data_IF_665659713049
#
_entry.id   IF_665659713049
#
_cell.length_a   1.000
_cell.length_b   1.000
_cell.length_c   1.000
_cell.angle_alpha   90.00
_cell.angle_beta   90.00
_cell.angle_gamma   90.00
#
_symmetry.space_group_name_H-M   'P 1'
#
loop_
_entity.id
_entity.type
_entity.pdbx_description
1 polymer ?
#
# COMPACT_ATOMS: atom_id res chain seq x y z
N UNK A 1 -0.02 6.05 -7.61
CA UNK A 1 0.01 4.81 -7.10
C UNK A 1 1.18 4.35 -8.19
N UNK A 2 1.45 4.02 -8.91
CA UNK A 2 2.40 3.78 -9.61
C UNK A 2 4.24 4.18 -9.53
N UNK A 3 3.95 5.44 -9.64
CA UNK A 3 5.22 5.93 -9.31
C UNK A 3 5.36 6.32 -8.13
N UNK A 4 4.72 6.29 -6.82
CA UNK A 4 5.13 6.10 -5.82
C UNK A 4 5.52 4.88 -4.87
N UNK A 5 5.00 4.18 -5.92
CA UNK A 5 5.94 2.76 -5.28
C UNK A 5 7.33 2.64 -5.66
N UNK A 6 7.19 3.32 -7.32
CA UNK A 6 8.75 3.17 -8.04
C UNK A 6 9.79 4.21 -7.04
N UNK A 7 9.54 5.33 -6.95
CA UNK A 7 10.07 6.40 -5.67
C UNK A 7 10.23 5.70 -4.64
N UNK A 8 9.29 4.84 -3.83
CA UNK A 8 9.59 4.41 -2.80
C UNK A 8 10.68 3.67 -2.03
N UNK A 9 10.71 2.50 -3.91
CA UNK A 9 11.65 1.57 -3.93
C UNK A 9 13.22 1.99 -4.70
N UNK A 10 12.96 2.90 -5.03
CA UNK A 10 14.26 3.80 -5.55
C UNK A 10 15.02 4.57 -4.57
N UNK A 11 14.11 5.31 -3.30
CA UNK A 11 14.55 6.05 -1.86
C UNK A 11 14.96 5.00 -1.22
N UNK A 12 14.59 3.76 -1.46
CA UNK A 12 15.06 2.85 -0.35
C UNK A 12 16.25 2.01 -0.76
N UNK A 13 16.74 1.81 -2.40
CA UNK A 13 17.38 1.33 -2.88
C UNK A 13 18.79 2.17 -2.56
N UNK A 14 19.03 3.88 -2.64
CA UNK A 14 20.04 4.60 -2.49
C UNK A 14 20.17 4.50 -0.56
N UNK A 15 19.62 4.18 0.46
CA UNK A 15 20.32 4.24 1.69
C UNK A 15 21.52 3.52 2.14
N UNK A 16 21.93 4.57 3.07
CA UNK A 16 23.37 4.56 3.32
C UNK A 16 23.17 2.62 4.23
N UNK A 17 22.89 2.52 4.76
CA UNK A 17 22.13 0.99 5.69
C UNK A 17 21.33 0.03 4.05
N UNK A 18 21.16 0.50 2.92
CA UNK A 18 20.96 -0.59 2.19
C UNK A 18 21.90 -0.95 1.69
N UNK A 19 21.78 -2.29 1.05
CA UNK A 19 22.92 -2.79 0.04
C UNK A 19 22.45 -2.60 -1.12
N UNK A 20 21.52 -1.98 -2.19
CA UNK A 20 20.85 -1.67 -2.89
C UNK A 20 20.00 -2.45 -3.53
N UNK A 21 19.71 -3.79 -2.74
CA UNK A 21 18.70 -4.99 -3.21
C UNK A 21 17.25 -4.91 -2.48
N UNK A 22 16.28 -4.41 -3.04
CA UNK A 22 15.02 -4.23 -2.29
C UNK A 22 13.55 -5.05 -2.90
N UNK A 23 13.31 -5.82 -1.68
CA UNK A 23 12.24 -6.62 -2.07
C UNK A 23 10.88 -6.57 -1.34
N UNK A 24 9.69 -6.46 -2.20
CA UNK A 24 8.36 -6.10 -1.59
C UNK A 24 7.94 -7.35 -1.15
N UNK A 25 7.21 -7.54 0.30
CA UNK A 25 6.31 -8.47 0.75
C UNK A 25 5.06 -8.38 0.94
N UNK A 26 4.12 -9.27 1.16
CA UNK A 26 2.88 -8.99 1.99
C UNK A 26 1.71 -9.23 0.88
N UNK A 27 0.52 -8.83 1.35
CA UNK A 27 -0.74 -9.97 0.46
C UNK A 27 -1.98 -8.84 0.85
N UNK A 28 -3.00 -9.07 0.05
CA UNK A 28 -4.40 -8.39 0.02
C UNK A 28 -4.12 -6.81 -0.31
N UNK A 29 -4.03 -6.00 -0.14
CA UNK A 29 -4.00 -4.43 -0.15
C UNK A 29 -2.92 -4.34 -0.76
N UNK A 30 -1.53 -4.72 0.13
CA UNK A 30 -0.34 -4.49 -0.31
C UNK A 30 0.09 -5.57 -0.82
N UNK A 31 -0.07 -6.55 -1.27
CA UNK A 31 0.03 -7.39 -2.48
C UNK A 31 -0.76 -6.73 -3.78
N UNK A 32 -1.67 -6.12 -3.90
CA UNK A 32 -1.96 -5.10 -5.04
C UNK A 32 -0.89 -3.93 -5.67
N UNK A 33 -0.42 -3.58 -4.71
CA UNK A 33 0.51 -2.42 -4.19
C UNK A 33 2.13 -2.72 -5.09
N UNK A 34 2.22 -4.27 -5.00
CA UNK A 34 3.42 -4.96 -5.62
C UNK A 34 2.87 -5.00 -7.25
N UNK A 35 2.09 -5.01 -7.33
CA UNK A 35 1.55 -5.38 -8.82
C UNK A 35 1.89 -4.25 -9.34
N UNK A 36 1.32 -3.29 -9.07
CA UNK A 36 1.15 -1.63 -9.49
C UNK A 36 2.73 -1.40 -9.64
N UNK A 37 3.43 -1.68 -8.83
CA UNK A 37 4.82 -1.12 -9.57
C UNK A 37 5.55 -2.25 -10.23
N UNK A 38 5.41 -3.65 -10.31
CA UNK A 38 6.15 -4.35 -10.99
C UNK A 38 5.99 -3.74 -12.88
N UNK A 39 4.87 -2.99 -13.27
CA UNK A 39 5.20 -2.43 -14.87
C UNK A 39 6.56 -1.29 -14.69
N UNK A 40 7.18 -0.36 -13.41
CA UNK A 40 7.75 0.54 -13.41
C UNK A 40 8.73 0.11 -13.82
N UNK A 41 9.43 -1.42 -12.90
CA UNK A 41 10.62 -1.77 -12.95
C UNK A 41 11.76 -0.64 -12.46
N UNK A 42 11.67 -0.62 -11.31
CA UNK A 42 12.06 -0.15 -10.21
C UNK A 42 13.80 -0.69 -10.61
N UNK A 43 15.19 0.22 -10.93
CA UNK A 43 16.60 -0.54 -10.81
C UNK A 43 16.43 -1.42 -9.28
N UNK A 44 16.18 -0.58 -8.78
CA UNK A 44 16.36 -1.35 -7.18
C UNK A 44 15.61 -2.60 -6.62
N UNK A 45 14.57 -3.29 -7.45
CA UNK A 45 13.58 -4.14 -7.07
C UNK A 45 14.20 -5.02 -7.40
N UNK A 46 13.96 -5.93 -6.58
CA UNK A 46 14.84 -7.70 -7.05
C UNK A 46 13.99 -8.67 -6.91
N UNK A 47 12.68 -8.41 -6.11
CA UNK A 47 11.73 -9.70 -5.48
C UNK A 47 10.82 -8.92 -5.62
N UNK A 48 9.31 -10.39 -5.33
CA UNK A 48 8.02 -8.99 -5.15
C UNK A 48 7.76 -10.90 -4.48
N UNK A 49 7.29 -10.88 -3.48
CA UNK A 49 6.08 -11.71 -2.70
C UNK A 49 5.06 -11.14 -2.11
N UNK A 50 3.91 -11.93 -3.57
CA UNK A 50 2.60 -11.41 -3.23
C UNK A 50 1.54 -12.68 -2.55
N UNK A 51 1.61 -12.53 -1.89
CA UNK A 51 0.44 -13.25 -1.02
C UNK A 51 -1.18 -12.97 -0.85
N UNK A 52 -2.03 -13.84 -2.08
CA UNK A 52 -3.36 -13.04 -2.40
C UNK A 52 -4.03 -11.71 -2.23
N UNK A 53 -2.68 -11.82 -3.16
CA UNK A 53 -2.80 -9.79 -4.15
C UNK A 53 -4.07 -9.82 -4.94
N UNK A 54 -4.33 -8.79 -5.33
CA UNK A 54 -5.51 -8.24 -6.72
C UNK A 54 -4.71 -8.10 -7.73
N UNK A 55 -5.23 -8.71 -9.19
CA UNK A 55 -4.76 -8.35 -10.11
C UNK A 55 -5.44 -7.80 -10.51
N UNK A 56 -6.20 -7.33 -10.56
CA UNK A 56 -7.39 -6.58 -11.42
C UNK A 56 -8.28 -5.94 -9.78
N UNK A 57 -8.56 -4.69 -9.79
CA UNK A 57 -9.42 -4.13 -8.57
C UNK A 57 -10.71 -4.55 -8.99
N UNK A 58 -11.47 -4.58 -10.44
CA UNK A 58 -12.37 -4.42 -10.84
C UNK A 58 -13.38 -5.99 -10.06
N UNK A 59 -12.38 -6.82 -10.30
CA UNK A 59 -12.18 -8.68 -10.34
C UNK A 59 -13.12 -8.54 -8.53
N UNK A 60 -12.11 -7.84 -7.56
CA UNK A 60 -12.50 -7.98 -6.26
C UNK A 60 -13.49 -6.82 -5.97
N UNK A 61 -13.97 -5.69 -6.59
CA UNK A 61 -15.16 -4.84 -6.58
C UNK A 61 -16.53 -5.17 -6.66
N UNK A 62 -16.53 -6.22 -8.12
CA UNK A 62 -17.44 -6.65 -8.85
C UNK A 62 -17.45 -8.34 -9.44
N UNK A 63 -18.09 -9.43 -8.77
CA UNK A 63 -18.25 -10.19 -9.02
C UNK A 63 -19.26 -10.52 -10.16
N UNK A 64 -18.79 -10.93 -11.76
CA UNK A 64 -20.10 -11.13 -12.55
C UNK A 64 -20.71 -9.90 -12.62
N UNK A 65 -20.37 -8.73 -12.32
CA UNK A 65 -21.14 -7.56 -12.69
C UNK A 65 -21.59 -6.87 -11.41
N UNK A 66 -21.52 -8.41 -10.22
CA UNK A 66 -22.76 -7.80 -8.60
C UNK A 66 -21.78 -6.94 -7.74
N UNK A 67 -21.71 -6.12 -7.55
CA UNK A 67 -21.70 -4.81 -6.40
C UNK A 67 -20.50 -5.95 -4.98
N UNK A 68 -19.75 -6.71 -4.82
CA UNK A 68 -19.48 -6.92 -3.21
C UNK A 68 -19.55 -5.72 -1.76
N UNK A 69 -20.71 -5.80 -1.97
CA UNK A 69 -21.22 -4.95 -0.91
C UNK A 69 -20.38 -4.58 0.20
N UNK A 70 -20.03 -5.91 1.05
CA UNK A 70 -19.55 -5.93 2.43
C UNK A 70 -18.10 -6.03 2.47
N UNK A 71 -17.71 -6.29 0.94
CA UNK A 71 -16.03 -6.54 1.36
C UNK A 71 -16.17 -4.26 1.03
N UNK A 72 -16.73 -3.92 -0.19
CA UNK A 72 -16.66 -2.53 -0.43
C UNK A 72 -16.60 -1.77 0.28
N UNK A 73 -18.03 -1.62 0.85
CA UNK A 73 -18.57 -0.58 2.11
C UNK A 73 -17.97 -1.09 3.59
N UNK A 74 -17.45 -2.00 3.92
CA UNK A 74 -16.88 -2.12 5.15
C UNK A 74 -15.50 -1.40 5.09
N UNK A 75 -14.95 -2.02 3.76
CA UNK A 75 -13.66 -1.58 4.14
C UNK A 75 -13.30 -0.24 3.76
N UNK A 76 -13.81 0.82 3.18
CA UNK A 76 -14.40 2.12 2.87
C UNK A 76 -14.64 2.43 4.02
N UNK A 77 -16.27 2.16 4.61
CA UNK A 77 -16.14 2.65 6.56
C UNK A 77 -15.17 2.62 7.71
N UNK A 78 -14.57 1.60 7.56
CA UNK A 78 -13.30 1.29 8.16
C UNK A 78 -11.92 2.20 8.02
N UNK A 79 -11.74 2.69 7.22
CA UNK A 79 -10.89 3.51 6.83
C UNK A 79 -11.18 5.10 7.10
N UNK A 80 -12.34 5.38 6.65
CA UNK A 80 -12.66 6.49 6.98
C UNK A 80 -12.71 7.11 8.22
N UNK A 81 -13.67 5.82 9.15
CA UNK A 81 -13.82 5.97 10.41
C UNK A 81 -12.12 6.34 11.32
N UNK A 82 -11.11 5.66 10.63
CA UNK A 82 -10.07 5.61 11.32
C UNK A 82 -8.93 7.26 10.84
N UNK A 83 -9.50 7.67 9.77
CA UNK A 83 -9.00 9.05 9.34
C UNK A 83 -9.75 9.80 10.09
N UNK A 84 -11.12 10.18 10.00
CA UNK A 84 -11.68 10.87 11.16
C UNK A 84 -11.11 11.24 12.41
N UNK A 85 -11.25 9.92 13.21
CA UNK A 85 -10.66 9.92 14.45
C UNK A 85 -8.74 10.69 14.33
N UNK A 86 -8.16 10.66 13.36
CA UNK A 86 -6.81 11.10 13.44
C UNK A 86 -6.71 12.50 13.52
N UNK A 87 -7.83 12.88 12.21
CA UNK A 87 -8.31 14.41 12.62
C UNK A 87 -8.84 14.92 13.49
N UNK A 88 -9.38 14.38 14.21
CA UNK A 88 -10.00 14.66 15.66
C UNK A 88 -9.25 14.77 17.09
N UNK A 89 -7.85 14.07 17.06
CA UNK A 89 -7.72 14.03 17.86
C UNK A 89 -7.02 15.16 18.39
N UNK A 90 -7.23 15.98 19.23
CA UNK A 90 -6.41 17.17 20.55
C UNK A 90 -4.90 17.19 19.97
N UNK A 91 -5.08 18.46 19.06
CA UNK A 91 -3.43 18.93 18.68
C UNK A 91 -2.37 19.21 19.45
N UNK A 92 -1.99 18.30 20.59
CA UNK A 92 -1.28 18.30 22.07
C UNK A 92 -0.39 17.15 22.26
N UNK A 93 0.28 16.90 21.85
CA UNK A 93 1.52 15.68 22.42
C UNK A 93 3.30 16.83 21.67
N UNK A 94 3.04 17.75 21.51
CA UNK A 94 4.33 18.46 20.54
C UNK A 94 5.16 19.15 22.11
N UNK A 95 5.10 18.06 23.25
CA UNK A 95 5.99 18.41 24.29
C UNK A 95 6.28 17.75 24.63
N UNK A 96 8.13 17.83 24.97
CA UNK A 96 8.90 16.86 25.51
C UNK A 96 9.31 15.01 25.39
N UNK A 97 10.21 15.45 24.36
CA UNK A 97 11.57 14.31 24.08
C UNK A 97 12.88 15.26 24.58
N UNK A 98 13.83 15.24 25.58
CA UNK A 98 14.85 15.87 25.38
C UNK A 98 16.03 15.32 24.75
#
# INVERSE_FOLDING_TARGET
MNQDGYDTVEWAGVQPWSNGQVGMLDGSYSGFTQYMVAPTRPPHLKALYVREGMGDLYDVTFRGGAFQLALGLGWNMQNTLADLSHETAPSGLDADHE
#
